data_IF_563347388414
#
_entry.id   IF_563347388414
#
_cell.length_a   1.000
_cell.length_b   1.000
_cell.length_c   1.000
_cell.angle_alpha   90.00
_cell.angle_beta   90.00
_cell.angle_gamma   90.00
#
_symmetry.space_group_name_H-M   'P 1'
#
loop_
_entity.id
_entity.type
_entity.pdbx_description
1 polymer ?
#
# COMPACT_ATOMS: atom_id res chain seq x y z
N UNK A 1 -12.23 13.33 -27.11
CA UNK A 1 -10.56 12.98 -26.69
C UNK A 1 -10.81 11.87 -25.14
N UNK A 2 -10.08 10.71 -26.21
CA UNK A 2 -10.65 9.55 -25.27
C UNK A 2 -9.04 9.80 -23.80
N UNK A 3 -9.70 10.11 -22.23
CA UNK A 3 -8.26 10.01 -21.68
C UNK A 3 -8.14 8.69 -21.68
N UNK A 4 -6.70 8.24 -22.00
CA UNK A 4 -6.04 7.02 -21.59
C UNK A 4 -5.92 6.93 -20.36
N UNK A 5 -6.54 6.15 -18.80
CA UNK A 5 -6.35 6.08 -17.82
C UNK A 5 -4.62 5.37 -17.52
N UNK A 6 -4.11 5.50 -17.82
CA UNK A 6 -2.73 5.13 -17.56
C UNK A 6 -2.44 4.93 -15.93
N UNK A 7 -2.78 3.59 -15.31
CA UNK A 7 -2.68 3.47 -14.08
C UNK A 7 -1.12 4.30 -13.49
N UNK A 8 -0.77 4.46 -12.48
CA UNK A 8 0.47 4.61 -12.06
C UNK A 8 1.18 3.21 -11.84
N UNK A 9 2.69 3.00 -12.59
CA UNK A 9 3.53 1.85 -12.80
C UNK A 9 4.18 2.10 -11.05
N UNK A 10 4.03 1.69 -10.22
CA UNK A 10 5.01 1.51 -9.17
C UNK A 10 6.59 1.45 -9.60
N UNK A 11 7.59 2.13 -9.36
CA UNK A 11 8.68 2.18 -9.89
C UNK A 11 9.63 2.10 -9.28
N UNK A 12 8.81 2.71 -7.56
CA UNK A 12 10.22 3.48 -6.49
C UNK A 12 9.54 2.70 -5.12
N UNK A 13 10.04 2.07 -4.23
CA UNK A 13 9.85 1.67 -2.86
C UNK A 13 10.55 2.09 -2.03
N UNK A 14 10.41 2.39 -0.46
CA UNK A 14 10.86 2.85 0.52
C UNK A 14 10.95 1.33 1.54
N UNK A 15 12.19 1.22 2.28
CA UNK A 15 12.91 0.14 3.39
C UNK A 15 12.39 0.86 4.76
N UNK A 16 11.12 0.35 5.36
CA UNK A 16 11.12 0.66 6.67
C UNK A 16 11.33 -0.84 7.62
N UNK A 17 12.39 0.05 8.42
CA UNK A 17 12.47 -1.06 9.88
C UNK A 17 11.32 -0.79 10.74
N UNK A 18 10.88 -1.87 11.42
CA UNK A 18 9.84 -2.31 12.57
C UNK A 18 10.35 -1.87 13.84
N UNK A 19 9.58 -1.89 14.71
CA UNK A 19 10.08 -2.05 16.03
C UNK A 19 10.63 -3.09 16.30
N UNK A 20 10.76 -4.21 15.96
CA UNK A 20 10.41 -5.61 16.21
C UNK A 20 11.88 -6.11 15.73
N UNK A 21 12.21 -4.96 14.38
CA UNK A 21 13.76 -5.75 13.83
C UNK A 21 13.35 -6.11 12.31
N UNK A 22 12.27 -6.45 12.36
CA UNK A 22 11.57 -6.70 10.97
C UNK A 22 11.63 -5.55 9.77
N UNK A 23 12.05 -5.97 8.71
CA UNK A 23 11.62 -4.56 7.52
C UNK A 23 10.67 -5.42 6.16
N UNK A 24 10.32 -4.27 6.60
CA UNK A 24 9.07 -3.77 5.07
C UNK A 24 9.59 -3.05 3.87
N UNK A 25 8.83 -3.99 2.75
CA UNK A 25 9.14 -2.73 1.75
C UNK A 25 8.11 -2.26 0.98
N UNK A 26 7.61 -1.00 1.32
CA UNK A 26 6.32 0.02 1.11
C UNK A 26 6.38 0.95 -0.78
N UNK A 27 5.61 0.42 -1.14
CA UNK A 27 5.46 1.43 -2.69
C UNK A 27 5.72 2.57 -2.32
N UNK A 28 6.38 3.87 -3.09
CA UNK A 28 6.45 5.08 -3.18
C UNK A 28 5.44 5.87 -3.97
N UNK A 29 4.23 5.93 -3.37
CA UNK A 29 2.98 6.22 -4.46
C UNK A 29 2.98 7.71 -3.95
N UNK A 30 2.74 8.68 -4.87
CA UNK A 30 2.19 10.03 -4.34
C UNK A 30 0.74 10.18 -5.13
N UNK A 31 0.27 11.25 -4.16
CA UNK A 31 -1.60 11.11 -4.04
C UNK A 31 -1.78 10.68 -3.12
N UNK A 32 -1.25 9.24 -2.70
CA UNK A 32 -2.07 8.81 -1.13
C UNK A 32 -1.85 9.87 -0.01
N UNK A 33 -0.62 10.78 0.57
CA UNK A 33 -0.69 11.58 0.67
C UNK A 33 -0.92 13.05 0.44
N UNK A 34 -1.52 13.73 -0.06
CA UNK A 34 -1.99 15.02 0.12
C UNK A 34 -0.80 15.94 -0.81
N UNK A 35 0.65 15.86 0.16
CA UNK A 35 1.13 16.85 0.03
C UNK A 35 2.58 16.50 -0.13
N UNK A 36 2.32 14.69 -0.30
CA UNK A 36 4.22 14.50 0.03
C UNK A 36 4.27 14.08 -0.91
N UNK A 37 5.82 14.91 -2.04
CA UNK A 37 6.87 14.42 -2.77
C UNK A 37 7.11 13.51 -2.94
N UNK A 38 7.31 12.26 -3.70
CA UNK A 38 7.91 11.03 -4.09
C UNK A 38 9.36 11.08 -2.82
N UNK A 39 9.88 12.16 -2.57
CA UNK A 39 11.85 11.95 -1.97
C UNK A 39 11.19 12.29 -0.50
N UNK A 40 9.82 13.12 -0.35
CA UNK A 40 9.34 13.57 1.18
C UNK A 40 8.77 12.12 1.30
N UNK A 41 8.53 11.39 0.47
CA UNK A 41 7.08 10.00 0.76
C UNK A 41 8.93 9.01 1.37
N UNK A 42 10.05 8.80 0.37
CA UNK A 42 10.97 8.06 1.01
C UNK A 42 11.44 8.10 2.15
N UNK A 43 11.67 9.41 2.88
CA UNK A 43 12.49 9.37 4.22
C UNK A 43 10.86 9.40 4.87
N UNK A 44 9.72 9.85 5.10
CA UNK A 44 9.07 9.61 5.75
C UNK A 44 8.23 8.15 5.95
N UNK A 45 8.56 7.52 5.50
CA UNK A 45 8.11 6.13 5.25
C UNK A 45 8.98 5.16 5.60
N UNK A 46 10.61 5.71 6.13
CA UNK A 46 11.49 4.93 7.12
C UNK A 46 10.89 5.07 8.26
N UNK A 47 9.87 5.76 8.70
CA UNK A 47 9.12 5.66 10.23
C UNK A 47 8.04 4.72 10.61
N UNK A 48 7.93 3.65 10.90
CA UNK A 48 7.03 2.80 11.36
C UNK A 48 5.66 3.00 11.55
N UNK A 49 5.72 4.62 12.02
CA UNK A 49 4.17 4.81 12.68
C UNK A 49 3.81 5.83 10.87
N UNK A 50 4.45 6.03 10.66
CA UNK A 50 4.23 6.90 8.94
C UNK A 50 3.94 5.79 8.27
N UNK A 51 4.54 4.88 7.79
CA UNK A 51 4.59 3.26 7.04
C UNK A 51 3.38 2.87 7.18
N UNK A 52 2.84 2.67 8.20
CA UNK A 52 1.41 1.87 9.19
C UNK A 52 0.26 3.26 8.26
N UNK A 53 0.01 4.45 8.63
CA UNK A 53 -0.85 5.39 8.44
C UNK A 53 -0.54 5.48 7.16
N UNK A 54 0.05 5.40 6.13
CA UNK A 54 0.33 5.49 4.82
C UNK A 54 -0.22 4.10 4.40
N UNK A 55 -0.31 2.99 5.07
CA UNK A 55 -0.70 1.66 4.28
C UNK A 55 -2.12 2.38 4.40
N UNK A 56 -2.89 2.38 5.63
CA UNK A 56 -4.18 2.36 5.79
C UNK A 56 -4.68 3.29 5.30
N UNK A 57 -4.12 4.60 4.62
CA UNK A 57 -4.75 5.36 3.20
C UNK A 57 -4.15 4.55 2.44
N UNK A 58 -3.67 3.73 1.61
CA UNK A 58 -3.88 3.09 0.68
C UNK A 58 -4.54 1.97 0.51
N UNK A 59 -4.95 1.22 1.64
CA UNK A 59 -6.27 -0.23 1.79
C UNK A 59 -7.23 1.28 1.63
N UNK A 60 -7.43 2.49 1.39
CA UNK A 60 -8.81 3.16 1.56
C UNK A 60 -8.92 3.62 0.31
N UNK A 61 -7.93 4.40 -0.74
CA UNK A 61 -7.63 5.00 -1.94
C UNK A 61 -7.12 4.42 -3.31
N UNK A 62 -6.10 3.44 -2.75
CA UNK A 62 -4.82 3.12 -3.96
C UNK A 62 -5.78 2.59 -4.38
N UNK A 63 -5.39 2.05 -6.32
CA UNK A 63 -5.82 1.17 -7.27
C UNK A 63 -5.41 -0.43 -6.45
N UNK A 64 -5.74 -1.57 -7.10
CA UNK A 64 -5.62 -2.78 -6.77
C UNK A 64 -3.84 -2.88 -7.01
N UNK A 65 -3.63 -2.26 -8.74
CA UNK A 65 -2.30 -2.51 -9.32
C UNK A 65 -1.17 -2.14 -8.20
N UNK A 66 -1.93 -1.10 -7.08
CA UNK A 66 -0.40 -0.19 -6.57
C UNK A 66 -0.24 -0.91 -5.32
N UNK A 67 -1.84 -1.51 -5.00
CA UNK A 67 -2.48 -2.42 -3.61
C UNK A 67 -1.27 -3.35 -3.27
N UNK A 68 -1.33 -4.20 -4.74
CA UNK A 68 -0.93 -5.45 -4.55
C UNK A 68 0.78 -5.25 -4.64
N UNK A 69 1.47 -4.19 -4.74
CA UNK A 69 3.21 -4.09 -4.29
C UNK A 69 3.53 -3.85 -3.31
N UNK A 70 2.36 -3.75 -1.98
CA UNK A 70 2.85 -4.12 -0.45
C UNK A 70 2.72 -5.57 -0.27
N UNK A 71 3.35 -5.55 0.62
CA UNK A 71 3.36 -6.79 1.87
C UNK A 71 2.27 -7.70 1.89
N UNK A 72 2.17 -8.45 1.40
CA UNK A 72 0.81 -9.13 1.93
C UNK A 72 0.28 -9.06 3.37
N UNK A 73 1.52 -9.77 3.87
CA UNK A 73 0.91 -9.98 5.88
C UNK A 73 1.34 -8.33 6.55
N UNK A 74 1.75 -7.37 5.66
CA UNK A 74 1.58 -5.92 6.12
C UNK A 74 -0.34 -5.41 5.97
N UNK A 75 -0.45 -6.13 4.66
CA UNK A 75 -1.72 -5.25 4.19
C UNK A 75 -2.91 -5.94 5.13
N UNK A 76 -2.45 -7.56 5.34
CA UNK A 76 -3.29 -8.11 6.48
C UNK A 76 -4.01 -7.36 8.02
N UNK A 77 -2.44 -7.33 8.26
CA UNK A 77 -1.96 -6.86 9.87
C UNK A 77 -3.17 -5.34 10.09
N UNK A 78 -3.21 -4.55 8.84
CA UNK A 78 -3.74 -3.56 8.91
C UNK A 78 -5.11 -3.02 8.14
N UNK A 79 -5.96 -4.16 8.03
CA UNK A 79 -7.23 -4.64 7.28
C UNK A 79 -8.23 -3.73 8.41
N UNK A 80 -8.21 -4.22 9.38
CA UNK A 80 -9.31 -4.11 10.16
C UNK A 80 -8.70 -2.16 10.82
N UNK A 81 -7.72 -2.14 11.02
CA UNK A 81 -7.43 -0.45 11.21
C UNK A 81 -7.81 0.21 10.04
N UNK A 82 -8.34 -0.13 8.99
CA UNK A 82 -8.64 0.77 7.74
C UNK A 82 -9.93 1.56 7.22
N UNK A 83 -10.63 0.86 8.61
CA UNK A 83 -12.43 1.35 8.27
C UNK A 83 -12.76 1.40 7.31
N UNK A 84 -12.97 0.14 6.82
CA UNK A 84 -13.16 -0.26 5.09
C UNK A 84 -14.42 -0.14 5.47
N UNK A 85 -15.39 0.24 4.06
CA UNK A 85 -16.80 -0.15 3.66
C UNK A 85 -16.61 -2.07 3.76
N UNK A 86 -18.10 -2.34 4.11
CA UNK A 86 -17.65 -4.00 3.63
C UNK A 86 -17.54 -4.62 2.79
N UNK A 87 -18.17 -4.15 1.61
CA UNK A 87 -17.89 -3.94 -0.23
C UNK A 87 -16.17 -4.47 -0.46
N UNK A 88 -15.65 -3.31 0.02
CA UNK A 88 -14.10 -2.96 0.01
C UNK A 88 -13.53 -3.86 0.60
N UNK A 89 -13.38 -4.01 1.91
CA UNK A 89 -12.80 -5.24 2.55
C UNK A 89 -13.74 -6.42 2.15
N UNK A 90 -14.55 -6.75 1.67
CA UNK A 90 -14.39 -8.06 1.06
C UNK A 90 -13.46 -8.10 -0.32
N UNK A 91 -13.54 -7.33 -1.13
CA UNK A 91 -13.06 -7.64 -2.50
C UNK A 91 -11.52 -7.50 -2.01
N UNK A 92 -10.90 -6.56 -1.01
CA UNK A 92 -8.97 -6.29 -0.74
C UNK A 92 -9.22 -8.31 -0.47
N UNK A 93 -9.75 -8.26 0.45
CA UNK A 93 -9.57 -9.95 1.20
C UNK A 93 -9.40 -11.13 0.04
N UNK A 94 -10.69 -10.85 -1.27
CA UNK A 94 -10.29 -11.72 -2.38
C UNK A 94 -9.08 -11.93 -2.96
N UNK A 95 -9.20 -10.13 -3.45
CA UNK A 95 -7.70 -10.33 -4.27
C UNK A 95 -6.71 -10.50 -3.55
N UNK A 96 -6.65 -10.33 -2.18
CA UNK A 96 -5.15 -10.86 -1.26
C UNK A 96 -5.05 -12.42 -1.24
N UNK A 97 -6.21 -13.33 -1.13
CA UNK A 97 -6.45 -14.24 -0.64
C UNK A 97 -6.13 -15.24 -2.56
N UNK A 98 -6.40 -14.53 -3.57
CA UNK A 98 -6.17 -14.98 -4.66
C UNK A 98 -5.21 -14.79 -5.30
N UNK A 99 -4.21 -13.94 -5.27
CA UNK A 99 -2.99 -13.66 -5.49
C UNK A 99 -1.67 -14.75 -4.79
N UNK A 100 -1.97 -15.24 -3.21
CA UNK A 100 -0.95 -16.78 -3.33
C UNK A 100 -0.86 -17.42 -4.15
N UNK A 101 -2.06 -17.72 -5.42
CA UNK A 101 -1.79 -18.74 -6.59
C UNK A 101 -0.83 -18.68 -7.47
N UNK A 102 -0.08 -17.05 -7.60
CA UNK A 102 1.41 -16.90 -8.09
C UNK A 102 2.61 -17.00 -7.70
N UNK A 103 3.16 -17.36 -6.22
CA UNK A 103 4.04 -17.43 -5.30
C UNK A 103 4.48 -18.93 -5.62
N UNK A 104 3.91 -19.96 -6.48
CA UNK A 104 4.38 -21.19 -6.42
C UNK A 104 5.67 -21.47 -7.29
#
# INVERSE_FOLDING_TARGET
MRKSYRFPEVTEFAECELSDGDKIRVPVVTGIFKHATADMLRELLKKPAVAKKYTVESLRVAPWPVMRKFPRSWLMRHLEEADLRPTRKAAILFMLNTSAADEE
#
